data_IF_963832184678
#
_entry.id   IF_963832184678
#
_cell.length_a   1.000
_cell.length_b   1.000
_cell.length_c   1.000
_cell.angle_alpha   90.00
_cell.angle_beta   90.00
_cell.angle_gamma   90.00
#
_symmetry.space_group_name_H-M   'P 1'
#
loop_
_entity.id
_entity.type
_entity.pdbx_description
1 polymer ?
#
# COMPACT_ATOMS: atom_id res chain seq x y z
N UNK A 1 -7.14 -35.38 8.07
CA UNK A 1 -7.24 -34.77 9.57
C UNK A 1 -6.84 -34.51 10.46
N UNK A 2 -6.02 -33.62 11.03
CA UNK A 2 -5.22 -33.73 12.00
C UNK A 2 -6.00 -33.58 12.96
N UNK A 3 -5.74 -34.86 14.21
CA UNK A 3 -6.36 -35.05 15.32
C UNK A 3 -5.38 -34.00 16.29
N UNK A 4 -5.72 -32.84 16.78
CA UNK A 4 -6.06 -31.87 17.82
C UNK A 4 -6.80 -31.10 17.87
N UNK A 5 -7.43 -31.13 18.94
CA UNK A 5 -8.64 -30.03 18.80
C UNK A 5 -8.18 -28.63 18.33
N UNK A 6 -8.84 -27.97 17.54
CA UNK A 6 -8.62 -26.53 17.31
C UNK A 6 -8.81 -25.66 17.76
N UNK A 7 -8.37 -25.40 18.65
CA UNK A 7 -8.62 -23.98 19.74
C UNK A 7 -9.16 -22.82 18.74
N UNK A 8 -10.25 -22.80 19.05
CA UNK A 8 -11.23 -21.70 18.60
C UNK A 8 -10.70 -20.34 18.78
N UNK A 9 -9.87 -19.08 18.16
CA UNK A 9 -9.11 -17.79 19.05
C UNK A 9 -10.28 -16.88 18.46
N UNK A 10 -10.93 -16.03 19.52
CA UNK A 10 -11.31 -14.95 19.58
C UNK A 10 -10.60 -14.11 19.04
N UNK A 11 -11.56 -13.62 17.44
CA UNK A 11 -10.32 -11.92 17.14
C UNK A 11 -11.45 -11.15 17.47
N UNK A 12 -11.48 -9.87 18.06
CA UNK A 12 -11.55 -9.07 17.89
C UNK A 12 -11.13 -7.87 16.80
N UNK A 13 -12.44 -7.93 16.17
CA UNK A 13 -12.47 -6.73 14.81
C UNK A 13 -13.25 -5.69 14.56
N UNK A 14 -12.68 -4.56 14.60
CA UNK A 14 -13.33 -3.22 14.37
C UNK A 14 -14.38 -3.40 12.81
N UNK A 15 -15.01 -3.37 12.44
CA UNK A 15 -16.12 -3.14 11.39
C UNK A 15 -16.21 -1.10 11.08
N UNK A 16 -16.36 -1.01 9.82
CA UNK A 16 -16.22 0.87 9.61
C UNK A 16 -17.75 0.57 8.21
N UNK A 17 -18.23 0.76 8.03
CA UNK A 17 -19.08 1.08 7.25
C UNK A 17 -18.94 3.02 6.63
N UNK A 18 -18.33 2.92 5.55
CA UNK A 18 -18.76 4.11 5.06
C UNK A 18 -19.73 3.86 4.02
N UNK A 19 -20.41 5.22 3.74
CA UNK A 19 -21.15 5.40 2.84
C UNK A 19 -20.52 6.42 1.59
N UNK A 20 -20.46 5.80 0.45
CA UNK A 20 -19.76 6.28 -0.94
C UNK A 20 -20.48 6.94 -1.74
N UNK A 21 -21.83 6.57 -1.56
CA UNK A 21 -22.85 7.36 -2.56
C UNK A 21 -24.69 7.13 -1.85
N UNK A 22 -25.29 7.70 -2.50
CA UNK A 22 -26.78 7.52 -1.83
C UNK A 22 -27.19 6.24 -1.88
N UNK A 23 -27.07 5.42 -0.67
CA UNK A 23 -27.23 3.56 -0.84
C UNK A 23 -26.16 2.85 -1.42
N UNK A 24 -24.99 3.11 -1.79
CA UNK A 24 -23.88 2.35 -1.76
C UNK A 24 -22.79 2.67 -0.35
N UNK A 25 -22.65 1.36 0.22
CA UNK A 25 -21.99 1.10 1.68
C UNK A 25 -20.77 0.70 1.08
N UNK A 26 -20.07 0.70 1.71
CA UNK A 26 -18.23 -0.24 1.78
C UNK A 26 -18.13 0.04 3.36
N UNK A 27 -17.45 -1.69 2.86
CA UNK A 27 -17.37 -2.46 4.16
C UNK A 27 -16.13 -2.87 4.95
N UNK A 28 -15.50 -1.75 5.60
CA UNK A 28 -14.07 -1.78 6.23
C UNK A 28 -14.10 -3.05 7.38
N UNK A 29 -12.75 -3.97 7.58
CA UNK A 29 -12.72 -4.90 8.73
C UNK A 29 -11.63 -4.13 9.04
N UNK A 30 -11.29 -3.48 10.19
CA UNK A 30 -9.84 -3.08 10.19
C UNK A 30 -9.50 -3.13 12.04
N UNK A 31 -7.93 -3.45 12.42
CA UNK A 31 -7.72 -3.76 13.83
C UNK A 31 -7.29 -2.23 14.29
N UNK A 32 -7.28 -1.30 13.38
CA UNK A 32 -6.85 0.56 13.26
C UNK A 32 -7.57 0.88 14.56
N UNK A 33 -7.06 2.11 15.03
CA UNK A 33 -7.68 3.30 15.52
C UNK A 33 -8.60 4.09 15.07
N UNK A 34 -9.55 4.70 15.87
CA UNK A 34 -10.09 6.14 15.37
C UNK A 34 -9.48 7.01 14.51
N UNK A 35 -7.87 7.31 15.28
CA UNK A 35 -7.13 8.24 14.45
C UNK A 35 -7.17 7.60 12.44
N UNK A 36 -6.92 6.67 12.17
CA UNK A 36 -7.22 5.94 11.14
C UNK A 36 -8.21 6.88 9.83
N UNK A 37 -7.64 8.21 9.37
CA UNK A 37 -8.32 8.49 8.22
C UNK A 37 -8.43 8.06 6.86
N UNK A 38 -10.04 8.27 6.38
CA UNK A 38 -9.95 7.57 4.27
C UNK A 38 -8.47 8.17 3.59
N UNK A 39 -8.18 9.53 4.53
CA UNK A 39 -6.85 9.73 3.70
C UNK A 39 -5.67 9.18 3.73
N UNK A 40 -5.55 8.58 4.24
CA UNK A 40 -4.59 7.23 4.93
C UNK A 40 -4.51 6.24 3.67
N UNK A 41 -5.39 5.96 3.32
CA UNK A 41 -5.80 4.82 2.40
C UNK A 41 -5.61 4.99 1.16
N UNK A 42 -5.78 6.44 0.70
CA UNK A 42 -5.74 7.40 -0.91
C UNK A 42 -4.43 7.22 -0.64
N UNK A 43 -3.38 7.79 -0.04
CA UNK A 43 -2.20 8.07 0.35
C UNK A 43 -1.59 7.28 -0.58
N UNK A 44 -1.86 5.97 0.19
CA UNK A 44 -1.56 4.67 -0.55
C UNK A 44 -1.72 4.33 -2.04
N UNK A 45 -2.55 4.24 -2.47
CA UNK A 45 -3.34 4.59 -3.60
C UNK A 45 -2.28 5.43 -4.43
N UNK A 46 -2.57 6.44 -4.00
CA UNK A 46 -1.76 7.57 -4.94
C UNK A 46 -0.29 7.44 -4.71
N UNK A 47 0.50 6.51 -3.73
CA UNK A 47 2.19 6.42 -3.71
C UNK A 47 1.98 5.17 -4.57
N UNK A 48 1.36 4.36 -5.10
CA UNK A 48 0.76 3.08 -6.01
C UNK A 48 1.07 3.84 -7.54
N UNK A 49 0.40 4.33 -7.59
CA UNK A 49 -0.18 5.82 -8.89
C UNK A 49 1.56 6.25 -9.13
N UNK A 50 2.19 6.88 -8.12
CA UNK A 50 3.54 7.56 -8.69
C UNK A 50 4.60 6.55 -9.09
N UNK A 51 4.45 5.36 -7.91
CA UNK A 51 5.18 4.60 -8.10
C UNK A 51 5.19 3.69 -9.90
N UNK A 52 4.06 3.89 -10.53
CA UNK A 52 3.50 3.56 -11.69
C UNK A 52 4.22 4.28 -12.86
N UNK A 53 3.71 5.69 -12.38
CA UNK A 53 3.89 6.44 -13.52
C UNK A 53 4.49 7.59 -13.88
N UNK A 54 5.36 7.85 -12.63
CA UNK A 54 6.49 8.89 -11.40
C UNK A 54 7.88 7.83 -12.12
N UNK A 55 7.58 7.06 -11.47
CA UNK A 55 9.01 5.68 -11.13
C UNK A 55 8.96 5.56 -12.42
N UNK A 56 8.03 4.98 -12.67
CA UNK A 56 7.98 4.21 -14.61
C UNK A 56 8.34 2.95 -14.57
N UNK A 57 7.45 2.09 -13.20
CA UNK A 57 7.62 0.83 -12.96
C UNK A 57 7.08 -0.15 -13.64
N UNK A 58 6.09 0.57 -14.86
CA UNK A 58 5.57 0.14 -16.23
C UNK A 58 6.55 -0.62 -17.39
N UNK A 59 7.64 -0.17 -17.43
CA UNK A 59 8.43 -0.59 -18.62
C UNK A 59 9.98 -0.75 -18.03
N UNK A 60 9.94 -1.76 -17.79
CA UNK A 60 11.34 -2.67 -17.51
C UNK A 60 12.23 -3.14 -19.06
N UNK A 61 13.67 -2.60 -19.01
CA UNK A 61 14.46 -2.80 -19.95
C UNK A 61 15.34 -4.18 -19.49
N UNK A 62 15.26 -4.82 -18.74
CA UNK A 62 15.56 -5.99 -18.44
C UNK A 62 14.94 -7.35 -18.89
N UNK A 63 15.04 -8.20 -19.55
CA UNK A 63 14.02 -9.19 -19.42
C UNK A 63 14.63 -10.51 -18.41
N UNK A 64 15.59 -10.60 -17.82
CA UNK A 64 15.79 -11.51 -16.77
C UNK A 64 15.45 -10.88 -15.34
N UNK A 65 14.81 -11.57 -14.60
CA UNK A 65 14.38 -11.67 -13.56
C UNK A 65 14.93 -11.27 -12.68
N UNK A 66 16.20 -11.75 -12.65
CA UNK A 66 17.64 -10.75 -11.53
C UNK A 66 17.61 -9.13 -11.45
N UNK A 67 18.14 -8.56 -12.88
CA UNK A 67 18.17 -7.35 -13.38
C UNK A 67 16.56 -6.95 -13.37
N UNK A 68 15.81 -7.35 -13.55
CA UNK A 68 14.59 -6.40 -12.96
C UNK A 68 14.64 -5.92 -11.43
N UNK A 69 15.23 -7.24 -10.66
CA UNK A 69 14.77 -6.05 -9.65
C UNK A 69 16.01 -5.13 -9.29
N UNK A 70 17.27 -5.52 -9.49
CA UNK A 70 18.04 -4.17 -9.43
C UNK A 70 17.49 -3.05 -10.09
N UNK A 71 16.97 -3.09 -10.92
CA UNK A 71 16.25 -2.13 -11.74
C UNK A 71 14.84 -1.58 -11.12
N UNK A 72 14.36 -2.27 -10.11
CA UNK A 72 13.46 -1.72 -9.59
C UNK A 72 13.95 -0.69 -7.94
N UNK A 73 15.06 -1.47 -7.82
CA UNK A 73 15.87 -1.05 -6.47
C UNK A 73 16.48 0.25 -7.29
N UNK A 74 16.89 0.24 -8.25
CA UNK A 74 17.82 1.94 -8.34
C UNK A 74 16.84 2.41 -8.98
N UNK A 75 15.86 2.43 -9.28
CA UNK A 75 14.70 3.53 -9.63
C UNK A 75 14.45 4.13 -7.91
N UNK A 76 13.70 3.17 -7.38
CA UNK A 76 13.59 3.58 -5.95
C UNK A 76 14.62 4.51 -5.05
N UNK A 77 15.55 4.38 -5.13
CA UNK A 77 16.81 4.70 -4.66
C UNK A 77 16.70 6.14 -5.26
N UNK A 78 17.25 6.16 -6.66
CA UNK A 78 17.22 7.62 -7.00
C UNK A 78 16.05 8.63 -6.86
N UNK A 79 14.33 8.04 -6.74
CA UNK A 79 13.53 8.91 -6.65
C UNK A 79 14.14 9.09 -5.05
N UNK A 80 13.56 8.48 -4.29
CA UNK A 80 13.64 8.79 -2.55
C UNK A 80 14.92 9.81 -2.32
N UNK A 81 15.93 9.61 -2.96
CA UNK A 81 17.15 10.76 -3.21
C UNK A 81 16.59 11.84 -3.38
N UNK A 82 15.62 11.88 -4.72
CA UNK A 82 15.78 13.09 -5.22
C UNK A 82 14.84 14.03 -4.29
N UNK A 83 13.53 13.07 -3.79
CA UNK A 83 12.44 13.83 -3.10
C UNK A 83 13.48 14.34 -2.04
N UNK A 84 14.38 14.09 -1.17
CA UNK A 84 15.40 14.33 0.09
C UNK A 84 15.52 15.67 -0.22
N UNK A 85 16.23 15.55 -1.21
CA UNK A 85 16.94 17.37 -1.85
C UNK A 85 15.93 18.07 -1.86
N UNK A 86 14.31 18.03 -2.52
CA UNK A 86 13.53 19.00 -2.44
C UNK A 86 12.92 19.30 -1.24
N UNK A 87 13.63 18.48 0.50
CA UNK A 87 13.10 18.62 1.36
C UNK A 87 13.91 19.73 1.99
N UNK A 88 15.26 19.55 1.88
CA UNK A 88 16.53 20.47 1.91
C UNK A 88 16.12 21.53 2.24
N UNK A 89 15.56 21.84 0.87
CA UNK A 89 15.45 23.30 0.06
C UNK A 89 14.23 24.21 0.82
N UNK A 90 14.20 24.33 1.80
CA UNK A 90 12.74 24.78 2.74
C UNK A 90 13.18 24.79 3.70
#
# INVERSE_FOLDING_TARGET
MPKGGAQEYKLKLRVVRIEIEKGKYECLITNLGPEFTMEERWNEEVGFRTLKYTVGMLDFHSRKRKYIHQEIYARLILHLRQASQMFDCF
#
